data_IF_729486155805
#
_entry.id   IF_729486155805
#
_cell.length_a   1.000
_cell.length_b   1.000
_cell.length_c   1.000
_cell.angle_alpha   90.00
_cell.angle_beta   90.00
_cell.angle_gamma   90.00
#
_symmetry.space_group_name_H-M   'P 1'
#
loop_
_entity.id
_entity.type
_entity.pdbx_description
1 polymer ?
#
# COMPACT_ATOMS: atom_id res chain seq x y z
N UNK A 1 -28.03 2.17 -3.82
CA UNK A 1 -27.12 0.79 -2.52
C UNK A 1 -26.17 1.32 -1.76
N UNK A 2 -26.15 2.05 -1.93
CA UNK A 2 -25.05 2.89 -0.51
C UNK A 2 -23.46 2.52 -0.82
N UNK A 3 -23.09 1.40 -1.55
CA UNK A 3 -21.78 0.95 -1.69
C UNK A 3 -21.21 1.53 -2.98
N UNK A 4 -19.49 1.94 -2.17
CA UNK A 4 -18.51 2.09 -2.85
C UNK A 4 -17.74 1.05 -3.68
N UNK A 5 -17.71 1.05 -4.95
CA UNK A 5 -16.60 0.14 -5.03
C UNK A 5 -14.73 0.85 -5.37
N UNK A 6 -14.40 0.23 -4.75
CA UNK A 6 -12.64 -0.11 -4.78
C UNK A 6 -11.83 -0.84 -5.31
N UNK A 7 -11.11 -0.15 -6.71
CA UNK A 7 -10.51 -0.80 -7.70
C UNK A 7 -9.25 -0.97 -7.01
N UNK A 8 -8.24 -2.00 -7.09
CA UNK A 8 -6.58 -2.42 -6.51
C UNK A 8 -6.34 -1.84 -7.82
N UNK A 9 -5.08 -1.10 -7.72
CA UNK A 9 -3.87 -0.96 -8.76
C UNK A 9 -3.28 -2.13 -8.23
N UNK A 10 -3.21 -2.80 -10.02
CA UNK A 10 -2.41 -3.99 -9.53
C UNK A 10 -1.25 -4.09 -11.11
N UNK A 11 -0.26 -4.52 -11.24
CA UNK A 11 0.61 -4.59 -12.06
C UNK A 11 0.11 -5.46 -13.40
N UNK A 12 -1.17 -6.09 -13.56
CA UNK A 12 -1.88 -7.02 -14.11
C UNK A 12 -3.08 -6.28 -14.63
N UNK A 13 -3.61 -5.06 -14.20
CA UNK A 13 -4.75 -4.69 -14.69
C UNK A 13 -4.27 -3.40 -15.25
N UNK A 14 -5.51 -2.41 -15.98
CA UNK A 14 -5.41 -1.36 -16.07
C UNK A 14 -5.03 -0.82 -15.49
N UNK A 15 -5.43 -0.51 -14.46
CA UNK A 15 -4.97 0.69 -13.81
C UNK A 15 -4.05 0.03 -12.73
N UNK A 16 -2.86 0.61 -12.54
CA UNK A 16 -1.51 0.22 -11.88
C UNK A 16 -0.84 0.85 -11.14
N UNK A 17 -0.88 2.44 -11.99
CA UNK A 17 0.03 3.11 -11.08
C UNK A 17 -0.64 4.56 -11.12
N UNK A 18 -0.06 5.30 -10.41
CA UNK A 18 -0.62 7.03 -10.36
C UNK A 18 -1.24 7.00 -11.25
N UNK A 19 -0.97 7.54 -12.84
CA UNK A 19 -1.40 8.30 -14.07
C UNK A 19 -2.45 7.74 -14.42
N UNK A 20 -2.76 6.40 -13.93
CA UNK A 20 -3.84 5.03 -14.74
C UNK A 20 -4.58 5.29 -13.67
N UNK A 21 -4.61 5.51 -12.71
CA UNK A 21 -5.53 5.67 -11.58
C UNK A 21 -6.58 6.88 -12.05
N UNK A 22 -5.26 7.82 -12.04
CA UNK A 22 -6.49 9.40 -12.45
C UNK A 22 -7.17 9.26 -13.73
N UNK A 23 -6.52 8.58 -14.85
CA UNK A 23 -6.81 8.77 -15.95
C UNK A 23 -7.86 7.85 -16.33
N UNK A 24 -8.46 6.50 -14.67
CA UNK A 24 -9.37 6.02 -14.69
C UNK A 24 -10.66 6.80 -14.06
N UNK A 25 -10.46 7.44 -12.74
CA UNK A 25 -11.19 8.73 -12.39
C UNK A 25 -11.83 9.45 -13.67
N UNK A 26 -11.15 9.99 -14.38
CA UNK A 26 -11.30 10.82 -15.65
C UNK A 26 -12.42 10.18 -15.93
N UNK A 27 -11.93 9.14 -16.83
CA UNK A 27 -13.10 8.18 -17.46
C UNK A 27 -14.34 7.83 -16.85
N UNK A 28 -14.26 7.20 -15.49
CA UNK A 28 -15.19 6.74 -14.61
C UNK A 28 -16.29 8.53 -14.29
N UNK A 29 -16.01 9.38 -14.78
CA UNK A 29 -16.61 10.66 -15.24
C UNK A 29 -16.59 11.31 -13.45
N UNK A 30 -15.44 11.09 -12.80
CA UNK A 30 -15.72 11.48 -11.40
C UNK A 30 -16.31 10.81 -10.17
N UNK A 31 -16.89 9.66 -10.58
CA UNK A 31 -17.81 9.35 -10.04
C UNK A 31 -17.16 9.23 -8.38
N UNK A 32 -18.34 9.34 -7.11
CA UNK A 32 -17.90 9.09 -5.91
C UNK A 32 -18.04 7.62 -5.46
N UNK A 33 -18.57 6.70 -5.91
CA UNK A 33 -19.01 5.69 -6.22
C UNK A 33 -17.57 4.54 -6.41
N UNK A 34 -16.58 5.27 -7.45
CA UNK A 34 -15.53 4.72 -7.78
C UNK A 34 -14.66 5.51 -7.11
N UNK A 35 -13.54 4.83 -6.49
CA UNK A 35 -12.44 4.69 -5.80
C UNK A 35 -11.14 3.37 -5.59
N UNK A 36 -10.53 3.34 -4.65
CA UNK A 36 -9.57 2.46 -4.98
C UNK A 36 -8.96 1.70 -3.15
N UNK A 37 -8.88 0.27 -3.86
CA UNK A 37 -8.19 -0.56 -2.94
C UNK A 37 -6.73 -0.13 -2.72
N UNK A 38 -6.23 0.92 -1.67
CA UNK A 38 -4.71 1.19 -1.74
C UNK A 38 -3.93 -0.30 -1.77
N UNK A 39 -3.11 -0.81 -2.32
CA UNK A 39 -2.26 -1.93 -1.65
C UNK A 39 -0.73 -1.68 -2.13
N UNK A 40 -0.04 -1.43 -1.03
CA UNK A 40 1.09 -0.34 -1.17
C UNK A 40 2.27 -1.56 -2.01
N UNK A 41 2.07 -2.77 -1.43
CA UNK A 41 3.13 -4.32 -2.37
C UNK A 41 2.93 -4.09 -3.94
N UNK A 42 1.63 -3.92 -4.75
CA UNK A 42 1.55 -3.63 -5.96
C UNK A 42 2.19 -2.42 -6.61
N UNK A 43 2.57 -1.41 -5.42
CA UNK A 43 3.29 0.00 -6.03
C UNK A 43 4.69 -0.49 -6.25
N UNK A 44 4.88 -0.69 -4.83
CA UNK A 44 6.55 -0.77 -4.58
C UNK A 44 7.19 -1.96 -5.67
N UNK A 45 6.25 -2.97 -6.24
CA UNK A 45 6.61 -3.84 -7.41
C UNK A 45 7.08 -3.16 -8.74
N UNK A 46 6.28 -2.18 -9.33
CA UNK A 46 6.27 -1.22 -10.13
C UNK A 46 7.80 -0.09 -9.92
N UNK A 47 8.18 0.02 -8.62
CA UNK A 47 9.01 1.07 -8.37
C UNK A 47 8.64 2.40 -8.35
N UNK A 48 7.18 2.51 -7.90
CA UNK A 48 6.15 3.47 -7.42
C UNK A 48 6.38 3.99 -5.69
N UNK A 49 7.08 5.40 -5.34
CA UNK A 49 6.83 5.57 -4.23
C UNK A 49 5.51 5.77 -4.10
N UNK A 50 5.10 4.95 -2.51
CA UNK A 50 3.75 4.91 -2.63
C UNK A 50 2.66 6.07 -1.93
N UNK A 51 3.61 6.63 -1.19
CA UNK A 51 3.05 8.07 -0.93
C UNK A 51 2.60 8.98 -2.14
N UNK A 52 3.19 8.61 -2.93
CA UNK A 52 2.46 9.82 -4.50
C UNK A 52 1.01 9.33 -4.65
N UNK A 53 0.71 8.03 -4.68
CA UNK A 53 -0.49 7.61 -4.73
C UNK A 53 -1.83 7.93 -3.69
N UNK A 54 -1.02 8.03 -2.38
CA UNK A 54 -1.83 8.55 -1.18
C UNK A 54 -2.60 9.99 -1.35
N UNK A 55 -1.36 10.77 -1.92
CA UNK A 55 -1.29 12.36 -1.85
C UNK A 55 -2.30 12.82 -3.65
N UNK A 56 -2.08 11.77 -4.42
CA UNK A 56 -2.57 11.99 -5.66
C UNK A 56 -4.54 11.42 -5.65
N UNK A 57 -4.50 10.40 -4.83
CA UNK A 57 -5.96 9.80 -4.88
C UNK A 57 -6.81 10.23 -3.60
N UNK A 58 -5.94 10.53 -2.20
CA UNK A 58 -6.76 11.13 -1.26
C UNK A 58 -7.96 10.39 -0.99
N UNK A 59 -9.06 11.19 -0.93
CA UNK A 59 -10.75 10.83 -0.53
C UNK A 59 -10.77 9.83 -1.54
N UNK A 60 -10.66 9.60 -2.28
CA UNK A 60 -10.78 8.28 -3.25
C UNK A 60 -10.17 6.65 -3.20
N UNK A 61 -9.25 6.58 -1.95
CA UNK A 61 -9.05 5.58 -1.20
C UNK A 61 -10.34 5.06 0.14
N UNK A 62 -10.79 4.27 -0.48
CA UNK A 62 -11.86 3.93 0.31
C UNK A 62 -11.31 2.23 1.08
N UNK A 63 -10.65 1.42 0.80
CA UNK A 63 -9.92 0.32 1.02
C UNK A 63 -8.47 0.63 1.15
N UNK A 64 -8.02 -0.46 2.19
CA UNK A 64 -6.22 -0.44 2.49
C UNK A 64 -5.98 -1.89 2.68
N UNK A 65 -4.87 -2.49 1.81
CA UNK A 65 -4.42 -3.49 2.09
C UNK A 65 -3.08 -3.77 2.72
N UNK A 66 -2.91 -4.43 3.75
CA UNK A 66 -1.87 -4.12 4.81
C UNK A 66 -0.89 -5.59 3.97
N UNK A 67 -0.64 -4.97 2.66
CA UNK A 67 0.61 -6.00 1.80
C UNK A 67 1.74 -5.75 1.78
N UNK A 68 2.97 -6.14 1.92
CA UNK A 68 4.21 -5.86 1.46
C UNK A 68 4.99 -6.14 0.68
N UNK A 69 5.92 -5.65 0.32
CA UNK A 69 6.86 -6.53 -0.84
C UNK A 69 7.84 -6.07 -0.87
N UNK A 70 8.94 -6.92 -0.78
CA UNK A 70 10.60 -6.43 -1.13
C UNK A 70 11.17 -6.73 -2.02
N UNK A 71 11.72 -4.95 -2.39
CA UNK A 71 12.60 -5.07 -3.31
C UNK A 71 13.94 -5.92 -2.75
N UNK A 72 14.27 -7.07 -3.72
CA UNK A 72 15.47 -7.71 -3.23
C UNK A 72 16.59 -7.27 -4.22
N UNK A 73 17.12 -6.09 -3.70
CA UNK A 73 18.21 -4.85 -4.41
C UNK A 73 19.66 -5.85 -4.64
N UNK A 74 20.04 -7.24 -4.18
CA UNK A 74 20.78 -7.76 -4.71
C UNK A 74 20.48 -8.93 -5.78
N UNK A 75 19.05 -9.29 -6.06
CA UNK A 75 19.00 -9.39 -7.63
C UNK A 75 18.24 -9.10 -8.89
N UNK A 76 17.82 -7.33 -8.38
CA UNK A 76 16.94 -6.74 -9.09
C UNK A 76 18.09 -6.33 -10.48
N UNK A 77 19.82 -6.16 -10.16
CA UNK A 77 20.26 -6.28 -11.39
C UNK A 77 20.44 -7.36 -12.50
N UNK A 78 19.57 -8.28 -11.85
CA UNK A 78 19.82 -9.30 -12.49
C UNK A 78 18.13 -9.84 -13.69
N UNK A 79 17.33 -9.52 -12.50
CA UNK A 79 15.93 -10.77 -12.44
C UNK A 79 14.66 -9.14 -12.75
N UNK A 80 15.00 -8.27 -12.80
CA UNK A 80 14.95 -6.71 -12.62
C UNK A 80 13.68 -6.87 -11.46
N UNK A 81 12.58 -5.52 -11.52
CA UNK A 81 11.22 -5.55 -10.67
C UNK A 81 10.44 -6.08 -11.27
N UNK A 82 10.29 -6.67 -12.29
CA UNK A 82 9.27 -7.67 -12.26
C UNK A 82 9.42 -8.93 -13.11
N UNK A 83 10.17 -9.71 -11.99
CA UNK A 83 10.21 -11.40 -12.24
C UNK A 83 9.25 -12.01 -13.32
N UNK A 84 9.66 -12.68 -13.84
CA UNK A 84 8.83 -13.79 -14.69
C UNK A 84 8.83 -15.48 -14.24
N UNK A 85 8.45 -16.61 -13.93
CA UNK A 85 7.99 -17.39 -13.28
C UNK A 85 7.44 -17.75 -11.70
N UNK A 86 7.68 -18.68 -11.29
CA UNK A 86 7.68 -19.11 -10.05
C UNK A 86 8.19 -18.48 -9.09
N UNK A 87 6.98 -17.52 -8.30
CA UNK A 87 7.50 -17.05 -6.95
C UNK A 87 8.14 -17.02 -5.74
N UNK A 88 8.36 -18.85 -5.80
CA UNK A 88 9.24 -19.27 -5.01
C UNK A 88 10.78 -19.03 -5.31
N UNK A 89 11.00 -18.49 -6.54
CA UNK A 89 12.66 -18.53 -6.92
C UNK A 89 12.98 -17.70 -6.28
N UNK A 90 14.49 -17.77 -6.41
CA UNK A 90 15.45 -17.19 -4.86
C UNK A 90 16.31 -16.05 -6.03
N UNK A 91 16.02 -15.82 -7.18
CA UNK A 91 17.06 -15.01 -7.75
C UNK A 91 15.98 -13.60 -8.32
N UNK A 92 14.79 -13.90 -7.69
CA UNK A 92 13.85 -13.08 -8.08
C UNK A 92 14.04 -11.15 -7.02
N UNK A 93 14.22 -10.43 -8.23
CA UNK A 93 14.05 -9.00 -7.70
C UNK A 93 13.22 -8.50 -7.22
N UNK A 94 11.91 -8.88 -6.77
CA UNK A 94 10.83 -8.85 -6.17
C UNK A 94 10.16 -10.47 -5.30
N UNK A 95 9.66 -9.79 -4.17
CA UNK A 95 8.74 -10.99 -3.41
C UNK A 95 8.22 -10.22 -2.61
N UNK A 96 6.97 -10.66 -2.61
CA UNK A 96 5.66 -10.17 -1.43
C UNK A 96 5.97 -10.67 -0.36
N UNK A 97 5.75 -10.09 0.81
CA UNK A 97 5.66 -10.05 1.87
C UNK A 97 4.79 -9.79 3.21
N UNK A 98 5.02 -9.88 4.43
CA UNK A 98 4.15 -9.54 5.23
C UNK A 98 4.71 -8.11 5.88
N UNK A 99 3.73 -7.30 6.09
CA UNK A 99 4.21 -6.03 6.83
C UNK A 99 5.22 -5.99 7.59
N UNK A 100 6.44 -5.19 7.42
CA UNK A 100 7.89 -5.00 8.24
C UNK A 100 8.48 -5.92 7.96
N UNK A 101 8.40 -6.87 6.82
CA UNK A 101 9.45 -7.72 6.22
C UNK A 101 9.68 -7.57 4.59
N UNK A 102 9.16 -6.31 3.99
CA UNK A 102 9.33 -5.98 3.12
C UNK A 102 10.09 -4.64 3.05
N UNK A 103 9.72 -3.95 1.91
CA UNK A 103 10.28 -2.51 1.70
C UNK A 103 9.60 -1.56 1.45
N UNK A 104 7.96 -1.66 1.69
CA UNK A 104 6.70 -0.87 2.26
C UNK A 104 7.11 0.06 3.14
N UNK A 105 7.39 1.37 3.44
CA UNK A 105 7.66 2.14 4.34
C UNK A 105 6.28 3.11 5.35
N UNK A 106 6.21 1.36 6.16
CA UNK A 106 4.65 1.44 6.63
C UNK A 106 4.39 2.69 7.53
N UNK A 107 5.78 3.45 8.02
CA UNK A 107 5.27 4.45 9.00
C UNK A 107 4.71 5.74 8.23
N UNK A 108 5.55 6.15 6.87
CA UNK A 108 5.36 7.37 5.68
C UNK A 108 3.47 6.85 5.89
N UNK A 109 3.45 5.54 5.50
CA UNK A 109 2.32 4.92 4.58
C UNK A 109 1.14 5.49 5.60
N UNK A 110 0.73 4.85 6.84
CA UNK A 110 0.19 5.57 8.13
C UNK A 110 0.06 7.15 8.09
N UNK A 111 1.18 7.74 7.92
CA UNK A 111 1.10 9.19 8.14
C UNK A 111 0.69 9.85 6.60
N UNK A 112 0.49 9.44 5.75
CA UNK A 112 -0.25 9.98 4.28
C UNK A 112 -1.67 9.94 4.48
N UNK A 113 -2.11 8.50 4.67
CA UNK A 113 -3.31 7.97 4.98
C UNK A 113 -3.64 9.15 6.18
N UNK A 114 -3.55 9.31 7.34
CA UNK A 114 -3.56 10.16 8.24
C UNK A 114 -4.27 11.39 7.69
N UNK A 115 -3.30 11.93 6.52
CA UNK A 115 -2.82 13.38 6.39
C UNK A 115 -4.15 13.11 5.25
N UNK A 116 -4.64 12.49 4.46
CA UNK A 116 -5.66 12.28 4.08
C UNK A 116 -6.58 12.48 4.42
N UNK A 117 -6.61 12.01 5.39
CA UNK A 117 -8.54 11.64 6.35
C UNK A 117 -8.77 10.15 6.13
N UNK A 118 -8.32 9.21 5.79
CA UNK A 118 -8.28 8.08 6.03
C UNK A 118 -8.80 7.84 7.26
N UNK A 119 -9.91 7.31 7.33
CA UNK A 119 -9.85 6.73 9.28
C UNK A 119 -10.70 5.15 8.94
N UNK A 120 -10.31 4.37 7.92
CA UNK A 120 -11.03 2.81 7.92
C UNK A 120 -10.21 1.90 8.25
N UNK A 121 -10.31 0.53 7.51
CA UNK A 121 -9.54 -0.47 8.32
C UNK A 121 -8.38 -0.78 7.18
N UNK A 122 -7.20 -1.45 7.64
CA UNK A 122 -6.23 -1.92 6.92
C UNK A 122 -6.42 -3.84 6.91
N UNK A 123 -6.91 -3.90 6.28
CA UNK A 123 -6.98 -5.24 5.94
C UNK A 123 -5.62 -6.07 5.52
N UNK A 124 -5.52 -7.39 6.05
CA UNK A 124 -4.34 -8.23 5.68
C UNK A 124 -4.72 -8.61 4.77
N UNK A 125 -3.36 -9.06 3.88
CA UNK A 125 -3.70 -9.88 2.72
C UNK A 125 -2.12 -10.72 3.05
N UNK A 126 -2.08 -11.95 3.09
CA UNK A 126 -1.44 -13.01 2.94
C UNK A 126 -0.68 -13.47 1.29
N UNK A 127 0.44 -12.98 0.76
CA UNK A 127 1.16 -13.76 0.22
C UNK A 127 2.83 -13.43 0.25
N UNK A 128 3.25 -13.91 1.50
CA UNK A 128 4.26 -14.38 1.57
C UNK A 128 5.02 -15.48 1.05
N UNK A 129 6.09 -15.08 0.10
CA UNK A 129 6.22 -16.54 -0.16
C UNK A 129 7.74 -17.16 1.05
N UNK A 130 7.63 -16.55 2.05
CA UNK A 130 8.55 -17.45 3.12
C UNK A 130 7.73 -17.79 4.57
N UNK A 131 6.70 -17.01 4.78
CA UNK A 131 5.97 -17.30 5.87
C UNK A 131 4.91 -18.45 5.80
N UNK A 132 4.33 -19.02 6.80
CA UNK A 132 3.20 -19.73 6.82
C UNK A 132 2.26 -18.20 7.36
N UNK A 133 0.70 -18.43 7.02
CA UNK A 133 -0.20 -17.64 7.35
C UNK A 133 -0.40 -17.44 8.44
N UNK A 134 -0.48 -18.49 9.79
CA UNK A 134 -0.35 -17.90 10.53
C UNK A 134 0.44 -17.24 11.12
N UNK A 135 1.68 -17.47 10.90
CA UNK A 135 2.71 -16.82 11.71
C UNK A 135 2.93 -14.78 11.03
N UNK A 136 2.70 -15.25 9.54
CA UNK A 136 2.49 -13.82 9.16
C UNK A 136 0.86 -13.02 9.59
N UNK A 137 0.12 -13.48 10.05
CA UNK A 137 -0.67 -12.78 10.62
C UNK A 137 -0.45 -12.08 12.09
N UNK A 138 0.67 -13.27 12.82
CA UNK A 138 1.28 -12.81 14.16
C UNK A 138 1.80 -11.75 14.46
N UNK A 139 2.60 -11.99 13.31
CA UNK A 139 4.14 -10.87 13.09
C UNK A 139 3.74 -9.64 12.83
N UNK A 140 2.22 -9.72 12.00
CA UNK A 140 1.79 -8.47 11.23
C UNK A 140 1.12 -7.61 12.05
N UNK A 141 0.49 -8.14 12.58
CA UNK A 141 -0.48 -7.50 14.08
C UNK A 141 0.46 -6.97 14.73
N UNK A 142 1.61 -7.64 15.50
CA UNK A 142 2.73 -7.01 16.05
C UNK A 142 3.22 -6.09 15.28
N UNK A 143 3.33 -6.02 14.54
CA UNK A 143 4.25 -4.92 13.46
C UNK A 143 3.10 -3.47 13.55
N UNK A 144 2.27 -3.60 13.12
CA UNK A 144 1.53 -2.55 12.62
C UNK A 144 0.86 -2.06 13.57
N UNK A 145 0.76 -2.47 15.07
CA UNK A 145 -0.49 -2.21 16.18
C UNK A 145 -0.23 -1.03 16.49
N UNK A 146 1.38 -1.27 16.82
CA UNK A 146 2.03 0.28 17.30
C UNK A 146 2.60 1.42 16.37
N UNK A 147 2.06 1.15 15.41
CA UNK A 147 2.11 2.31 14.23
C UNK A 147 0.88 3.35 14.33
N UNK A 148 -0.38 2.38 14.77
CA UNK A 148 -1.77 3.17 14.08
C UNK A 148 -1.74 4.36 15.53
N UNK A 149 -2.02 5.70 14.34
CA UNK A 149 -2.49 6.34 14.99
C UNK A 149 -4.10 6.54 15.40
N UNK A 150 -3.91 6.61 16.65
CA UNK A 150 -5.22 6.48 17.54
C UNK A 150 -6.17 8.36 17.46
N UNK A 151 -5.22 9.43 17.35
CA UNK A 151 -6.11 10.61 17.59
C UNK A 151 -5.40 11.63 16.48
N UNK A 152 -5.76 12.64 15.32
CA UNK A 152 -5.19 13.55 14.89
C UNK A 152 -4.31 14.54 16.02
N UNK A 153 -3.61 14.86 15.14
CA UNK A 153 -2.48 15.94 15.71
C UNK A 153 -3.66 17.06 16.87
N UNK A 154 -3.06 17.69 17.74
CA UNK A 154 -4.03 18.27 18.70
C UNK A 154 -3.23 20.24 18.24
N UNK A 155 -2.49 20.64 17.52
CA UNK A 155 -1.89 21.82 17.63
C UNK A 155 -0.77 21.73 18.76
N UNK A 156 0.02 22.67 18.77
CA UNK A 156 1.11 23.29 19.10
C UNK A 156 0.80 23.89 20.36
N UNK A 157 0.79 23.64 21.59
CA UNK A 157 0.33 24.55 22.37
C UNK A 157 1.38 25.13 23.67
N UNK A 158 2.53 25.19 22.86
CA UNK A 158 3.79 25.45 24.27
C UNK A 158 3.48 27.00 23.66
N UNK A 159 4.70 27.36 25.07
CA UNK A 159 4.96 29.07 24.51
C UNK A 159 5.31 29.69 23.47
N UNK A 160 6.31 28.97 22.78
CA UNK A 160 6.61 29.44 21.67
C UNK A 160 6.20 29.44 20.68
N UNK A 161 4.93 29.08 20.34
CA UNK A 161 4.01 28.88 19.02
C UNK A 161 2.39 29.35 19.71
N UNK A 162 2.19 29.69 20.66
CA UNK A 162 1.37 30.77 21.35
C UNK A 162 1.01 32.03 20.89
#
# INVERSE_FOLDING_TARGET
YGVKFAHEPHPNELVYNVETALRAVELMGGRKEFGFNFDPANLIYLGIDVENFIDALGNRIYHVHAKDGEIVTHNVGRSGLIPQGDWQRLDRGFRFRIPGWGSVPWKKVITELSMVGYDYVMSYEHEDVTMSRHDGITKTIAFLKPLMIEKPYEGRNDVLFN
#
